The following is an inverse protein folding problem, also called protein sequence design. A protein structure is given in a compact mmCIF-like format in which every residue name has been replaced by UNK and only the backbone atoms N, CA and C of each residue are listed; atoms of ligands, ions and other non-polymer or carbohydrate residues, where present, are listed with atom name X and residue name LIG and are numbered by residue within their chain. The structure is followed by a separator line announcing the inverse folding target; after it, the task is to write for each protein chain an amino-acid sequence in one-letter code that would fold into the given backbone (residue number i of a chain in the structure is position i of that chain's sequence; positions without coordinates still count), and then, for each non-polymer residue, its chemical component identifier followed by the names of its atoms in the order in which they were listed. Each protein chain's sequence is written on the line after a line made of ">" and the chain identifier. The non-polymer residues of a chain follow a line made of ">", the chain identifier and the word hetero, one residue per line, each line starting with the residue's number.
data_IF_545195692311
#
_entry.id   IF_545195692311
#
_cell.length_a   1.000
_cell.length_b   1.000
_cell.length_c   1.000
_cell.angle_alpha   90.00
_cell.angle_beta   90.00
_cell.angle_gamma   90.00
#
_symmetry.space_group_name_H-M   'P 1'
#
loop_
_entity.id
_entity.type
_entity.pdbx_description
1 polymer ?
#
# COMPACT_ATOMS: atom_id res chain seq x y z
N UNK A 1 -6.00 28.74 19.65
CA UNK A 1 -7.15 29.99 18.95
C UNK A 1 -6.82 29.31 17.08
N UNK A 2 -7.81 29.26 16.57
CA UNK A 2 -7.72 29.00 15.26
C UNK A 2 -8.52 30.78 14.61
N UNK A 3 -8.44 31.58 13.65
CA UNK A 3 -8.98 32.13 13.15
C UNK A 3 -9.73 31.96 11.92
N UNK A 4 -11.17 32.61 11.92
CA UNK A 4 -11.95 32.17 10.97
C UNK A 4 -12.09 31.85 9.65
N UNK A 5 -11.15 32.80 9.20
CA UNK A 5 -10.83 32.87 7.64
C UNK A 5 -9.75 31.53 7.57
N UNK A 6 -8.69 31.17 8.44
CA UNK A 6 -8.16 30.20 8.63
C UNK A 6 -8.67 28.56 8.49
N UNK A 7 -9.67 28.74 9.15
CA UNK A 7 -10.82 27.53 9.31
C UNK A 7 -11.57 27.31 8.63
N UNK A 8 -12.19 28.55 7.53
CA UNK A 8 -12.76 28.19 5.99
C UNK A 8 -12.05 28.25 5.04
N UNK A 9 -10.34 28.38 5.05
CA UNK A 9 -9.65 28.29 4.23
C UNK A 9 -9.72 26.37 4.30
N UNK A 10 -9.02 25.98 5.10
CA UNK A 10 -9.28 24.41 5.47
C UNK A 10 -10.51 23.64 5.16
N UNK A 11 -11.73 24.00 5.14
CA UNK A 11 -13.18 23.77 4.79
C UNK A 11 -12.87 23.49 3.57
N UNK A 12 -12.54 24.71 2.82
CA UNK A 12 -12.10 25.13 1.52
C UNK A 12 -11.64 24.25 0.41
N UNK A 13 -10.77 23.99 1.20
CA UNK A 13 -8.95 23.12 1.06
C UNK A 13 -9.69 21.22 0.77
N UNK A 14 -10.39 21.05 2.00
CA UNK A 14 -11.23 19.59 1.63
C UNK A 14 -12.40 20.26 0.73
N UNK A 15 -12.89 20.55 0.03
CA UNK A 15 -13.73 20.91 -0.51
C UNK A 15 -15.69 21.34 0.02
N UNK A 16 -15.04 21.70 1.30
CA UNK A 16 -16.61 22.29 1.42
C UNK A 16 -16.53 23.94 1.42
N UNK A 17 -17.77 24.71 0.84
CA UNK A 17 -18.35 25.80 1.24
C UNK A 17 -18.55 26.20 2.78
N UNK A 18 -18.88 27.86 2.60
CA UNK A 18 -19.08 27.63 4.10
C UNK A 18 -20.36 27.49 4.58
N UNK A 19 -21.80 27.39 4.09
CA UNK A 19 -22.53 26.77 4.84
C UNK A 19 -22.58 25.17 4.92
N UNK A 20 -22.13 24.78 3.92
CA UNK A 20 -21.49 22.96 4.31
C UNK A 20 -20.71 23.11 5.19
N UNK A 21 -19.51 24.22 6.03
CA UNK A 21 -18.76 23.90 7.00
C UNK A 21 -19.99 23.96 7.81
N UNK A 22 -20.97 24.99 8.36
CA UNK A 22 -21.42 25.25 9.29
C UNK A 22 -22.28 23.83 9.49
N UNK A 23 -23.16 23.40 8.63
CA UNK A 23 -23.84 22.13 8.68
C UNK A 23 -22.78 21.07 9.35
N UNK A 24 -21.87 20.68 8.81
CA UNK A 24 -20.63 19.47 8.87
C UNK A 24 -20.65 19.89 10.66
N UNK A 25 -19.84 21.25 11.15
CA UNK A 25 -19.80 21.19 12.47
C UNK A 25 -20.83 20.95 13.28
N UNK A 26 -22.28 21.65 12.78
CA UNK A 26 -23.15 21.41 13.48
C UNK A 26 -23.70 19.95 14.00
N UNK A 27 -23.64 19.53 12.58
CA UNK A 27 -23.65 17.44 12.75
C UNK A 27 -22.99 17.14 13.25
N UNK A 28 -21.94 17.47 13.45
CA UNK A 28 -20.85 16.53 13.97
C UNK A 28 -21.23 16.70 15.58
N UNK A 29 -21.37 18.13 16.17
CA UNK A 29 -21.54 18.54 17.44
C UNK A 29 -22.99 18.44 18.03
N UNK A 30 -23.57 17.65 17.49
CA UNK A 30 -25.28 17.17 18.00
C UNK A 30 -24.74 16.16 18.83
N UNK A 31 -23.49 15.49 18.74
CA UNK A 31 -23.02 14.35 19.36
C UNK A 31 -21.88 14.59 20.23
N UNK A 32 -21.86 14.19 21.59
CA UNK A 32 -21.02 14.24 22.45
C UNK A 32 -20.76 15.67 23.45
N UNK A 33 -19.33 16.46 23.45
CA UNK A 33 -19.10 16.99 24.60
C UNK A 33 -17.37 17.25 24.48
N UNK A 34 -17.17 18.38 25.05
CA UNK A 34 -15.70 18.90 24.87
C UNK A 34 -14.83 18.28 26.26
N UNK A 35 -13.79 17.34 26.79
CA UNK A 35 -13.72 16.91 28.06
C UNK A 35 -12.72 17.84 29.25
N UNK A 36 -12.92 18.25 30.17
CA UNK A 36 -12.43 19.24 31.20
C UNK A 36 -11.00 18.74 31.20
N UNK A 37 -10.52 17.35 31.61
CA UNK A 37 -9.53 17.22 31.91
C UNK A 37 -8.19 17.81 30.50
N UNK A 38 -8.79 17.45 29.12
CA UNK A 38 -7.62 18.43 28.04
C UNK A 38 -7.47 19.50 27.96
N UNK A 39 -9.24 20.06 28.31
CA UNK A 39 -9.95 21.28 27.76
C UNK A 39 -10.16 22.46 28.96
N UNK A 40 -9.45 22.20 29.97
CA UNK A 40 -9.83 23.33 31.06
C UNK A 40 -10.18 24.24 30.68
N UNK A 41 -10.03 25.28 29.47
CA UNK A 41 -10.10 26.98 29.78
C UNK A 41 -11.55 26.83 28.65
N UNK A 42 -11.81 25.78 27.84
CA UNK A 42 -12.73 25.48 27.52
C UNK A 42 -14.47 25.33 27.81
N UNK A 43 -14.27 24.67 29.02
CA UNK A 43 -15.48 23.77 29.69
C UNK A 43 -15.59 24.56 30.76
N UNK A 44 -14.50 25.61 31.09
CA UNK A 44 -14.33 26.20 32.77
C UNK A 44 -14.59 25.68 33.84
N UNK A 45 -13.93 24.20 34.08
CA UNK A 45 -13.77 23.77 35.00
C UNK A 45 -12.72 23.03 35.18
N UNK A 46 -12.33 22.16 36.54
CA UNK A 46 -10.64 21.91 36.61
C UNK A 46 -10.20 20.75 36.18
N UNK A 47 -9.28 20.30 35.75
CA UNK A 47 -9.37 19.02 34.94
C UNK A 47 -9.45 18.07 35.77
N UNK A 48 -9.49 17.99 36.81
CA UNK A 48 -9.99 16.24 37.26
C UNK A 48 -10.63 16.65 38.54
N UNK A 49 -12.18 16.22 38.86
CA UNK A 49 -12.25 15.36 37.63
C UNK A 49 -12.38 15.05 36.86
N UNK A 50 -12.26 14.31 35.57
CA UNK A 50 -12.67 14.70 34.24
C UNK A 50 -14.06 14.61 34.02
N UNK A 51 -14.63 15.72 33.41
CA UNK A 51 -16.24 16.12 33.15
C UNK A 51 -16.29 16.41 31.49
N UNK A 52 -17.44 16.07 31.01
CA UNK A 52 -17.58 16.44 29.81
C UNK A 52 -18.49 17.80 29.82
N UNK A 53 -18.86 18.50 29.04
CA UNK A 53 -19.29 19.37 29.26
C UNK A 53 -20.33 19.24 27.47
N UNK A 54 -21.35 18.86 27.05
CA UNK A 54 -22.09 18.69 26.32
C UNK A 54 -22.50 19.98 25.15
N UNK A 55 -22.32 19.65 23.66
CA UNK A 55 -22.51 20.77 22.92
C UNK A 55 -24.08 20.81 22.92
N UNK A 56 -24.93 20.02 23.41
CA UNK A 56 -26.35 20.51 23.30
C UNK A 56 -27.23 19.83 24.50
N UNK A 57 -28.00 19.85 24.88
CA UNK A 57 -28.84 19.05 25.71
C UNK A 57 -29.45 17.41 25.42
N UNK A 58 -29.35 16.69 24.46
CA UNK A 58 -29.72 15.56 23.83
C UNK A 58 -28.20 15.12 23.00
N UNK A 59 -26.90 14.72 23.82
CA UNK A 59 -25.54 14.52 23.74
C UNK A 59 -25.63 13.21 23.45
N UNK A 60 -26.33 12.31 23.56
CA UNK A 60 -26.46 10.65 22.76
C UNK A 60 -27.64 10.78 21.71
N UNK A 61 -28.19 11.37 20.90
CA UNK A 61 -29.03 11.38 20.08
C UNK A 61 -28.70 12.18 19.33
N UNK A 62 -28.73 11.88 17.82
CA UNK A 62 -28.62 12.68 16.69
C UNK A 62 -29.75 13.25 16.10
N UNK A 63 -29.88 14.76 16.29
CA UNK A 63 -31.14 15.28 16.40
C UNK A 63 -30.62 17.09 16.30
N UNK A 64 -31.40 17.52 16.26
CA UNK A 64 -31.28 19.34 15.69
C UNK A 64 -30.74 20.29 17.19
N UNK A 65 -30.90 19.79 17.94
CA UNK A 65 -31.11 20.33 19.41
C UNK A 65 -29.79 21.73 19.49
N UNK A 66 -28.43 21.05 18.77
CA UNK A 66 -27.44 22.23 18.71
C UNK A 66 -27.45 22.93 17.94
N UNK A 67 -28.62 23.32 17.02
CA UNK A 67 -28.63 24.28 16.38
C UNK A 67 -29.83 25.15 16.45
N UNK A 68 -30.78 24.46 17.01
CA UNK A 68 -32.28 25.10 17.55
C UNK A 68 -31.88 25.80 19.07
N UNK A 69 -31.35 25.47 20.06
CA UNK A 69 -30.64 26.12 21.59
C UNK A 69 -29.47 27.36 20.69
N UNK A 70 -28.62 27.05 20.09
CA UNK A 70 -28.28 28.23 19.43
C UNK A 70 -29.00 29.22 18.80
N UNK A 71 -29.92 29.23 18.15
CA UNK A 71 -30.97 30.11 17.87
C UNK A 71 -31.70 30.97 18.70
N UNK A 72 -32.09 29.93 19.82
CA UNK A 72 -32.72 30.31 20.87
C UNK A 72 -32.17 30.95 21.73
N UNK A 73 -30.89 30.83 22.01
CA UNK A 73 -29.93 31.59 22.59
C UNK A 73 -30.00 31.04 24.20
N UNK A 74 -30.48 29.50 24.03
CA UNK A 74 -30.56 28.49 25.20
C UNK A 74 -29.61 27.64 25.64
N UNK A 75 -28.02 27.45 24.32
CA UNK A 75 -27.27 26.67 24.56
C UNK A 75 -26.54 26.25 25.60
N UNK A 76 -25.75 25.92 26.06
CA UNK A 76 -24.65 25.76 26.73
C UNK A 76 -23.86 25.31 26.26
N UNK A 77 -23.27 24.86 24.87
CA UNK A 77 -22.54 24.79 24.20
C UNK A 77 -20.96 25.65 24.69
N UNK A 78 -19.95 24.85 24.97
CA UNK A 78 -18.59 25.16 25.71
C UNK A 78 -18.00 26.31 24.31
N UNK A 79 -18.30 26.09 23.41
CA UNK A 79 -17.52 26.45 22.20
C UNK A 79 -18.25 27.53 21.49
N UNK A 80 -19.81 28.11 21.57
CA UNK A 80 -20.38 28.86 21.62
C UNK A 80 -20.66 29.97 22.83
N UNK A 81 -20.09 29.48 24.13
CA UNK A 81 -20.44 30.46 25.39
C UNK A 81 -19.31 30.35 26.55
N UNK A 82 -18.54 30.76 26.04
CA UNK A 82 -17.01 30.92 26.68
C UNK A 82 -17.24 32.22 27.45
N UNK A 83 -16.53 32.70 28.55
CA UNK A 83 -15.82 34.03 29.20
C UNK A 83 -15.29 34.53 28.20
N UNK A 84 -14.01 34.08 27.43
CA UNK A 84 -13.12 33.78 26.83
C UNK A 84 -13.68 34.26 25.23
N UNK A 85 -14.39 34.65 24.39
CA UNK A 85 -14.80 34.86 23.41
C UNK A 85 -13.83 34.35 22.35
N UNK A 86 -12.99 34.16 22.23
CA UNK A 86 -11.69 33.67 21.49
C UNK A 86 -12.10 32.02 21.26
N UNK A 87 -12.49 31.51 22.10
CA UNK A 87 -12.38 30.19 22.44
C UNK A 87 -13.90 29.93 22.09
N UNK A 88 -15.14 30.65 21.52
CA UNK A 88 -16.07 30.17 20.77
C UNK A 88 -16.13 29.62 19.37
N UNK A 89 -15.83 28.88 19.20
CA UNK A 89 -15.46 28.44 17.55
C UNK A 89 -16.78 28.25 16.81
N UNK A 90 -17.76 27.68 17.53
CA UNK A 90 -19.18 27.45 17.06
C UNK A 90 -19.85 28.57 17.18
N UNK A 91 -19.69 29.52 17.79
CA UNK A 91 -20.18 30.65 17.90
C UNK A 91 -19.84 31.69 16.23
N UNK A 92 -18.24 31.49 16.28
CA UNK A 92 -17.77 32.06 14.98
C UNK A 92 -18.49 31.46 13.35
N UNK A 93 -18.40 29.98 13.64
CA UNK A 93 -18.72 29.43 12.42
C UNK A 93 -20.17 29.81 12.29
N UNK A 94 -21.20 28.90 12.93
CA UNK A 94 -22.45 28.91 12.91
C UNK A 94 -23.34 30.87 12.48
N UNK A 95 -22.20 31.73 13.15
CA UNK A 95 -22.55 33.36 12.69
C UNK A 95 -21.60 33.66 11.70
N UNK A 96 -21.21 32.84 11.17
CA UNK A 96 -19.96 33.69 9.63
C UNK A 96 -20.83 33.77 8.28
N UNK A 97 -22.24 32.84 8.46
CA UNK A 97 -22.90 33.87 6.97
C UNK A 97 -24.09 34.40 7.50
N UNK A 98 -24.02 34.76 9.20
CA UNK A 98 -24.93 35.79 9.22
C UNK A 98 -26.34 34.79 10.01
N UNK A 99 -25.40 33.83 10.34
CA UNK A 99 -26.59 33.03 11.43
C UNK A 99 -27.51 32.27 10.26
N UNK A 100 -27.43 32.49 9.27
CA UNK A 100 -28.27 31.91 7.83
C UNK A 100 -28.69 30.53 7.93
N UNK A 101 -27.57 29.56 7.73
CA UNK A 101 -27.59 28.04 7.88
C UNK A 101 -28.12 27.68 8.89
N UNK A 102 -27.05 27.83 9.86
CA UNK A 102 -28.18 27.27 11.16
C UNK A 102 -29.30 26.95 11.85
N UNK A 103 -30.07 28.80 11.25
CA UNK A 103 -31.52 28.87 11.23
C UNK A 103 -32.12 28.23 10.41
N UNK A 104 -31.42 27.91 9.69
CA UNK A 104 -32.17 27.14 8.33
C UNK A 104 -32.25 25.83 9.30
N UNK A 105 -31.33 24.83 9.68
CA UNK A 105 -31.23 23.76 10.64
C UNK A 105 -31.98 23.52 11.99
N UNK A 106 -31.71 24.75 12.35
CA UNK A 106 -32.87 24.82 13.43
C UNK A 106 -34.45 25.03 13.54
N UNK A 107 -34.81 25.08 11.84
CA UNK A 107 -36.08 25.24 12.05
C UNK A 107 -37.17 24.36 11.51
N UNK A 108 -36.64 22.99 10.88
CA UNK A 108 -36.97 21.95 11.03
C UNK A 108 -36.13 20.55 11.04
N UNK A 109 -37.16 19.86 12.05
CA UNK A 109 -35.85 18.79 12.16
C UNK A 109 -36.13 17.90 11.53
N UNK A 110 -36.90 17.25 10.23
CA UNK A 110 -36.04 16.59 8.93
C UNK A 110 -34.86 17.48 8.14
N UNK A 111 -35.31 19.00 7.92
CA UNK A 111 -34.38 19.55 7.73
C UNK A 111 -32.30 19.74 8.22
N UNK A 112 -32.72 19.44 9.61
CA UNK A 112 -31.19 19.03 10.33
C UNK A 112 -30.50 17.67 9.51
N UNK A 113 -31.36 16.25 9.58
CA UNK A 113 -30.67 15.40 9.26
C UNK A 113 -30.53 15.16 7.59
N UNK A 114 -31.43 16.12 6.86
CA UNK A 114 -31.15 15.88 5.19
C UNK A 114 -29.81 17.03 5.60
N UNK A 115 -29.55 17.97 5.57
CA UNK A 115 -28.39 18.52 5.83
C UNK A 115 -26.91 17.92 6.18
N UNK A 116 -27.32 17.20 7.05
CA UNK A 116 -26.49 16.74 7.88
C UNK A 116 -26.11 15.48 6.62
N UNK A 117 -27.07 14.34 6.11
CA UNK A 117 -26.93 12.97 5.22
C UNK A 117 -26.09 14.28 4.13
N UNK A 118 -26.08 15.20 3.42
CA UNK A 118 -25.69 15.98 2.17
C UNK A 118 -24.42 16.03 2.47
N UNK A 119 -24.04 16.30 3.96
CA UNK A 119 -22.47 16.64 3.94
C UNK A 119 -21.30 15.71 4.37
N UNK A 120 -22.20 14.68 5.01
CA UNK A 120 -21.54 13.64 5.34
C UNK A 120 -21.57 12.36 3.88
N UNK A 121 -22.56 12.29 3.09
CA UNK A 121 -22.36 11.93 1.41
C UNK A 121 -20.69 12.47 1.05
N UNK A 122 -21.14 13.68 1.17
CA UNK A 122 -19.59 14.62 0.32
C UNK A 122 -18.51 14.23 0.98
N UNK A 123 -18.23 13.84 2.05
CA UNK A 123 -17.28 13.95 3.36
C UNK A 123 -16.53 12.13 2.95
N UNK A 124 -17.68 11.14 2.19
CA UNK A 124 -17.50 9.87 2.05
C UNK A 124 -16.87 9.99 0.55
N UNK A 125 -17.97 10.25 0.08
CA UNK A 125 -17.58 10.58 -1.24
C UNK A 125 -16.59 11.94 -1.85
N UNK A 126 -15.43 11.57 -1.48
CA UNK A 126 -14.09 12.81 -2.30
C UNK A 126 -14.14 12.36 -3.77
N UNK A 127 -14.23 11.55 -4.19
CA UNK A 127 -14.45 11.11 -6.16
C UNK A 127 -15.53 11.88 -6.75
N UNK A 128 -14.97 13.23 -7.62
CA UNK A 128 -16.10 13.80 -8.40
C UNK A 128 -16.99 12.86 -9.05
N UNK A 129 -18.30 13.31 -8.87
CA UNK A 129 -19.27 12.50 -9.13
C UNK A 129 -18.91 12.54 -11.04
N UNK A 130 -18.24 12.41 -11.98
CA UNK A 130 -17.93 12.41 -13.38
C UNK A 130 -16.59 11.57 -13.37
N UNK A 131 -15.97 11.19 -12.02
CA UNK A 131 -15.66 10.11 -12.01
C UNK A 131 -16.48 8.59 -11.83
N UNK A 132 -15.98 7.76 -13.10
CA UNK A 132 -17.03 6.04 -12.73
C UNK A 132 -15.53 5.84 -12.16
N UNK A 133 -16.15 5.01 -10.61
CA UNK A 133 -14.72 3.93 -10.22
C UNK A 133 -15.23 2.77 -11.03
N UNK A 134 -14.46 2.26 -10.87
CA UNK A 134 -14.07 0.59 -11.25
C UNK A 134 -15.04 -0.47 -10.37
N UNK A 135 -15.18 -1.76 -11.38
CA UNK A 135 -15.76 -2.52 -9.85
C UNK A 135 -14.54 -2.50 -8.38
N UNK A 136 -15.46 -2.68 -7.67
CA UNK A 136 -14.46 -3.30 -6.40
C UNK A 136 -13.18 -4.15 -6.24
N UNK A 137 -11.92 -4.27 -6.14
CA UNK A 137 -10.53 -4.42 -6.04
C UNK A 137 -10.76 -5.68 -5.67
N UNK A 138 -11.30 -6.89 -6.23
CA UNK A 138 -11.15 -8.08 -5.69
C UNK A 138 -9.43 -8.67 -5.03
N UNK A 139 -9.82 -9.80 -4.29
CA UNK A 139 -8.35 -10.27 -4.16
C UNK A 139 -7.55 -11.01 -5.04
N UNK A 140 -6.03 -11.06 -5.94
CA UNK A 140 -5.94 -12.02 -6.63
C UNK A 140 -5.71 -13.21 -5.91
N UNK A 141 -6.78 -14.24 -6.89
CA UNK A 141 -6.73 -15.85 -6.17
C UNK A 141 -5.79 -16.68 -6.13
N UNK A 142 -5.01 -16.75 -7.00
CA UNK A 142 -4.08 -17.01 -7.07
C UNK A 142 -2.79 -16.48 -7.73
N UNK A 143 -1.28 -16.29 -6.44
CA UNK A 143 -0.74 -15.17 -6.68
C UNK A 143 0.62 -15.93 -6.28
N UNK A 144 1.90 -16.19 -7.54
CA UNK A 144 2.82 -16.38 -7.16
C UNK A 144 4.23 -15.78 -7.09
N UNK A 145 5.06 -15.96 -6.00
CA UNK A 145 5.93 -15.26 -5.71
C UNK A 145 7.62 -15.90 -6.46
N UNK A 146 7.81 -15.62 -7.66
CA UNK A 146 9.10 -16.28 -7.59
C UNK A 146 10.38 -16.42 -7.82
N UNK A 147 11.65 -16.35 -7.60
CA UNK A 147 13.21 -16.45 -7.44
C UNK A 147 13.74 -17.14 -8.32
N UNK A 148 14.53 -16.84 -9.39
CA UNK A 148 15.46 -17.51 -10.27
C UNK A 148 16.99 -16.77 -9.72
N UNK A 149 17.62 -18.31 -9.29
CA UNK A 149 18.97 -17.63 -9.50
C UNK A 149 19.90 -18.73 -9.81
N UNK A 150 21.57 -18.45 -10.25
CA UNK A 150 22.20 -19.18 -10.60
C UNK A 150 23.15 -19.64 -9.75
N UNK A 151 22.68 -21.32 -9.58
CA UNK A 151 23.87 -21.91 -8.07
C UNK A 151 24.81 -22.57 -8.58
N UNK A 152 26.26 -21.82 -7.65
CA UNK A 152 27.41 -22.20 -7.63
C UNK A 152 27.61 -24.03 -9.06
N UNK A 153 26.81 -24.34 -8.56
CA UNK A 153 26.92 -25.73 -9.71
C UNK A 153 26.64 -25.50 -11.12
N UNK A 154 26.07 -24.21 -11.31
CA UNK A 154 25.47 -24.09 -12.86
C UNK A 154 24.39 -24.42 -13.06
N UNK A 155 23.21 -24.66 -12.26
CA UNK A 155 21.52 -24.72 -12.01
C UNK A 155 20.99 -23.58 -12.00
N UNK A 156 20.05 -23.33 -12.49
CA UNK A 156 19.03 -22.35 -12.08
C UNK A 156 18.20 -22.73 -11.07
N UNK A 157 18.55 -22.43 -9.97
CA UNK A 157 17.63 -22.31 -8.57
C UNK A 157 16.64 -21.60 -9.14
N UNK A 158 15.39 -22.25 -9.30
CA UNK A 158 13.52 -21.97 -8.94
C UNK A 158 13.14 -22.25 -7.58
N UNK A 159 12.87 -21.15 -6.69
CA UNK A 159 12.13 -21.43 -6.06
C UNK A 159 11.12 -20.18 -5.65
N UNK A 160 10.57 -20.28 -4.35
CA UNK A 160 8.97 -19.42 -4.21
C UNK A 160 7.85 -19.93 -3.33
N UNK A 161 7.09 -18.47 -3.26
CA UNK A 161 5.38 -19.35 -2.81
C UNK A 161 4.86 -19.09 -3.95
N UNK A 162 3.38 -19.77 -3.54
CA UNK A 162 2.32 -19.84 -4.13
C UNK A 162 1.51 -18.93 -2.86
N UNK A 163 0.46 -18.40 -3.28
CA UNK A 163 -0.36 -17.74 -2.34
C UNK A 163 -1.65 -18.24 -2.72
N UNK A 164 -2.05 -19.22 -2.81
CA UNK A 164 -3.68 -19.58 -2.43
C UNK A 164 -5.00 -18.49 -1.86
N UNK A 165 -5.47 -18.08 -2.18
CA UNK A 165 -7.03 -17.16 -1.62
C UNK A 165 -7.82 -18.46 -1.16
N UNK A 166 -8.27 -18.59 0.19
CA UNK A 166 -9.31 -19.49 0.76
C UNK A 166 -10.14 -19.34 1.52
N UNK A 167 -10.36 -17.65 0.95
CA UNK A 167 -11.59 -17.31 1.74
C UNK A 167 -13.21 -17.62 1.73
N UNK A 168 -13.72 -17.58 2.90
CA UNK A 168 -15.36 -18.57 2.57
C UNK A 168 -16.42 -17.41 1.56
N UNK A 169 -16.09 -19.12 0.93
CA UNK A 169 -17.18 -19.28 -0.89
C UNK A 169 -15.85 -19.37 -1.55
N UNK A 170 -14.64 -19.55 -1.36
CA UNK A 170 -14.07 -20.29 -2.35
C UNK A 170 -14.29 -21.57 -2.63
N UNK A 171 -14.74 -21.93 -1.83
CA UNK A 171 -14.69 -23.68 -1.74
C UNK A 171 -13.78 -24.38 -1.48
N UNK A 172 -12.35 -24.04 -1.25
CA UNK A 172 -11.22 -24.07 -0.88
C UNK A 172 -11.23 -24.72 0.71
N UNK A 173 -10.76 -25.85 1.10
CA UNK A 173 -10.37 -26.41 2.26
C UNK A 173 -8.93 -27.05 2.28
N UNK A 174 -8.40 -25.87 3.10
CA UNK A 174 -6.78 -26.13 3.18
C UNK A 174 -6.52 -27.74 3.83
N UNK A 175 -7.04 -28.16 4.48
CA UNK A 175 -6.92 -29.28 4.48
C UNK A 175 -6.82 -30.87 3.27
N UNK A 176 -7.84 -30.18 2.59
CA UNK A 176 -7.94 -31.16 1.36
C UNK A 176 -7.55 -30.25 0.18
N UNK A 177 -6.42 -29.31 0.14
CA UNK A 177 -5.79 -28.80 -0.52
C UNK A 177 -4.29 -29.11 -1.21
N UNK A 178 -4.34 -29.23 -1.93
CA UNK A 178 -2.50 -29.55 -2.76
C UNK A 178 -2.64 -28.79 -3.63
N UNK A 179 -1.02 -28.13 -3.89
CA UNK A 179 -0.88 -27.02 -4.79
C UNK A 179 0.74 -28.11 -5.63
N UNK A 180 0.93 -27.62 -6.75
CA UNK A 180 2.00 -28.32 -7.22
C UNK A 180 1.81 -27.37 -9.08
N UNK A 181 3.22 -27.11 -9.44
CA UNK A 181 3.76 -26.44 -10.74
C UNK A 181 3.96 -27.43 -11.87
N UNK A 182 4.00 -26.84 -13.54
CA UNK A 182 4.76 -28.10 -14.12
C UNK A 182 5.09 -26.14 -14.56
N UNK A 183 6.43 -26.72 -15.41
CA UNK A 183 7.32 -25.56 -16.31
C UNK A 183 7.44 -26.33 -17.30
N UNK A 184 7.65 -25.78 -18.43
CA UNK A 184 8.06 -25.85 -20.02
C UNK A 184 9.03 -25.27 -19.90
N UNK A 185 10.49 -25.65 -20.62
CA UNK A 185 11.48 -25.23 -21.15
C UNK A 185 11.47 -23.66 -22.26
N UNK A 186 13.10 -23.74 -22.18
CA UNK A 186 12.91 -22.29 -23.38
C UNK A 186 11.99 -22.55 -24.27
N UNK A 187 12.09 -23.57 -25.24
CA UNK A 187 11.18 -23.68 -26.20
C UNK A 187 9.79 -23.77 -26.11
N UNK A 188 9.25 -23.92 -24.61
CA UNK A 188 7.67 -23.85 -24.44
C UNK A 188 7.96 -25.55 -24.69
N UNK A 189 8.54 -26.35 -24.23
CA UNK A 189 8.16 -27.80 -24.53
C UNK A 189 8.28 -28.25 -23.33
N UNK A 190 7.21 -29.45 -22.91
CA UNK A 190 7.19 -30.27 -21.64
C UNK A 190 6.27 -29.90 -20.41
N UNK A 191 6.53 -30.43 -19.89
CA UNK A 191 5.89 -30.46 -18.22
C UNK A 191 6.52 -30.90 -16.97
N UNK A 192 7.68 -30.51 -16.71
CA UNK A 192 8.09 -30.38 -15.59
C UNK A 192 7.29 -30.67 -14.20
N UNK A 193 6.70 -31.29 -13.62
CA UNK A 193 6.62 -31.53 -12.29
C UNK A 193 7.08 -31.04 -10.89
N UNK A 194 7.06 -29.88 -10.19
CA UNK A 194 7.36 -29.73 -9.21
C UNK A 194 6.31 -29.30 -7.97
N UNK A 195 6.82 -30.09 -7.13
CA UNK A 195 5.98 -30.36 -5.59
C UNK A 195 6.14 -28.83 -4.92
N UNK A 196 4.96 -28.84 -4.68
CA UNK A 196 5.33 -27.84 -2.84
C UNK A 196 4.72 -28.36 -1.88
N UNK A 197 5.33 -27.38 -0.83
CA UNK A 197 4.81 -27.89 0.45
C UNK A 197 3.97 -26.69 0.95
N UNK A 198 3.00 -27.50 2.03
CA UNK A 198 2.16 -26.16 2.69
C UNK A 198 2.90 -25.46 3.52
N UNK A 199 3.08 -24.15 3.87
CA UNK A 199 3.98 -23.49 4.78
C UNK A 199 2.91 -23.74 5.93
N UNK A 200 3.80 -24.10 6.87
CA UNK A 200 3.55 -24.59 8.29
C UNK A 200 2.75 -23.51 9.41
N UNK A 201 3.58 -21.94 9.21
CA UNK A 201 2.35 -21.09 9.83
C UNK A 201 2.00 -20.21 8.37
N UNK A 202 1.58 -20.62 7.33
CA UNK A 202 1.50 -19.99 6.08
C UNK A 202 0.23 -19.67 6.05
N UNK A 203 -0.78 -19.14 6.66
CA UNK A 203 -2.31 -18.74 7.01
C UNK A 203 -2.51 -17.25 6.80
N UNK A 204 -2.77 -16.54 6.14
CA UNK A 204 -2.36 -14.95 6.29
C UNK A 204 -3.83 -14.44 5.83
N UNK A 205 -4.38 -13.32 7.09
CA UNK A 205 -5.32 -12.29 6.55
C UNK A 205 -5.09 -11.32 5.67
N UNK A 206 -6.56 -10.69 5.21
CA UNK A 206 -6.17 -9.53 4.24
C UNK A 206 -7.13 -8.31 5.00
N UNK A 207 -7.65 -7.66 3.82
CA UNK A 207 -8.59 -6.89 3.79
C UNK A 207 -9.86 -7.34 3.64
N UNK A 208 -11.06 -6.87 4.43
CA UNK A 208 -12.30 -7.45 3.86
C UNK A 208 -12.24 -9.21 4.22
N UNK A 209 -12.04 -9.55 5.28
CA UNK A 209 -11.61 -10.68 5.90
C UNK A 209 -11.25 -11.73 4.69
N UNK A 210 -10.43 -11.41 4.21
CA UNK A 210 -9.78 -12.65 3.03
C UNK A 210 -8.66 -13.01 3.43
N UNK A 211 -8.77 -14.73 3.53
CA UNK A 211 -7.77 -15.63 3.77
C UNK A 211 -7.35 -16.39 3.24
N UNK A 212 -5.28 -16.76 3.46
CA UNK A 212 -4.43 -16.62 2.46
C UNK A 212 -4.03 -18.59 2.75
N UNK A 213 -3.78 -19.25 1.97
CA UNK A 213 -2.73 -20.39 2.05
C UNK A 213 -1.84 -20.02 1.38
N UNK A 214 -0.12 -20.36 2.23
CA UNK A 214 0.62 -20.44 1.08
C UNK A 214 1.66 -21.16 0.92
N UNK A 215 2.07 -21.86 -0.20
CA UNK A 215 2.90 -23.20 -0.56
C UNK A 215 4.02 -22.83 -1.28
N UNK A 216 5.04 -23.25 -0.39
CA UNK A 216 6.53 -22.96 -1.01
C UNK A 216 7.18 -23.87 -2.09
N UNK A 217 7.88 -23.99 -2.62
CA UNK A 217 8.71 -24.07 -3.70
C UNK A 217 9.79 -24.47 -3.51
N UNK A 218 10.71 -25.60 -4.36
CA UNK A 218 12.06 -25.38 -4.63
C UNK A 218 12.53 -26.33 -5.65
N UNK A 219 13.15 -25.59 -6.66
CA UNK A 219 13.67 -27.28 -7.49
C UNK A 219 14.81 -26.72 -7.85
N UNK A 220 15.85 -27.30 -8.87
CA UNK A 220 17.01 -27.03 -9.83
C UNK A 220 16.22 -26.94 -11.31
N UNK A 221 16.34 -26.32 -12.11
CA UNK A 221 16.09 -26.09 -13.19
C UNK A 221 17.57 -26.40 -14.24
N UNK A 222 17.68 -27.24 -15.04
CA UNK A 222 19.03 -27.49 -16.26
C UNK A 222 19.10 -26.27 -16.68
N UNK A 223 20.22 -25.87 -16.62
CA UNK A 223 20.11 -24.44 -17.35
C UNK A 223 20.91 -24.28 -18.94
N UNK A 224 21.01 -25.55 -18.97
CA UNK A 224 21.06 -26.13 -21.03
C UNK A 224 19.44 -26.02 -21.52
N UNK A 225 18.64 -26.37 -20.63
CA UNK A 225 16.96 -26.71 -21.25
C UNK A 225 16.59 -25.07 -21.02
N UNK A 226 16.43 -24.98 -19.39
CA UNK A 226 16.30 -23.26 -19.03
C UNK A 226 14.44 -24.01 -18.97
N UNK A 227 13.97 -22.28 -18.33
CA UNK A 227 12.55 -22.38 -18.69
C UNK A 227 12.01 -20.75 -19.12
N UNK A 228 10.51 -21.16 -19.61
CA UNK A 228 9.73 -19.95 -20.06
C UNK A 228 8.42 -19.54 -19.26
N UNK A 229 8.24 -20.63 -18.39
CA UNK A 229 7.04 -20.23 -17.91
C UNK A 229 6.81 -21.94 -17.24
N UNK A 230 5.73 -21.47 -16.20
CA UNK A 230 4.85 -22.73 -15.12
C UNK A 230 3.40 -21.86 -15.03
N UNK A 231 3.31 -23.61 -14.91
CA UNK A 231 1.24 -22.77 -14.64
C UNK A 231 1.31 -23.71 -13.29
N UNK A 232 0.42 -23.65 -12.49
CA UNK A 232 -0.28 -23.15 -10.64
C UNK A 232 -1.25 -24.46 -11.24
N UNK A 233 -1.54 -25.44 -10.24
CA UNK A 233 -2.05 -26.80 -10.18
C UNK A 233 -3.15 -26.85 -9.12
N UNK A 234 -4.33 -26.88 -8.71
CA UNK A 234 -4.67 -27.30 -7.54
C UNK A 234 -5.59 -28.21 -7.28
N UNK A 235 -5.02 -29.06 -6.78
CA UNK A 235 -5.80 -30.36 -6.76
C UNK A 235 -6.68 -30.35 -5.26
N UNK A 236 -7.53 -30.51 -5.25
CA UNK A 236 -8.53 -31.43 -3.92
C UNK A 236 -8.51 -33.01 -3.83
N UNK A 237 -7.46 -33.31 -3.00
CA UNK A 237 -7.21 -34.80 -2.75
C UNK A 237 -8.29 -35.90 -2.59
N UNK A 238 -9.53 -35.86 -1.87
CA UNK A 238 -10.40 -36.41 -1.33
C UNK A 238 -11.13 -36.62 -2.68
N UNK A 239 -11.05 -36.13 -4.09
CA UNK A 239 -11.66 -36.03 -5.01
C UNK A 239 -10.79 -36.47 -6.46
N UNK A 240 -9.36 -35.75 -6.20
CA UNK A 240 -9.08 -35.58 -7.18
C UNK A 240 -9.05 -34.96 -8.65
N UNK A 241 -10.04 -33.44 -8.62
CA UNK A 241 -9.94 -32.98 -9.02
C UNK A 241 -9.35 -31.46 -9.10
N UNK A 242 -8.78 -31.30 -10.40
CA UNK A 242 -7.71 -30.60 -10.65
C UNK A 242 -8.12 -29.05 -11.26
N UNK A 243 -7.57 -28.33 -10.81
CA UNK A 243 -7.67 -26.83 -11.25
C UNK A 243 -6.59 -26.18 -11.98
N UNK A 244 -6.03 -25.82 -13.26
CA UNK A 244 -4.95 -25.35 -13.67
C UNK A 244 -5.41 -24.17 -13.72
N UNK A 245 -4.72 -23.33 -13.35
CA UNK A 245 -4.35 -21.40 -13.74
C UNK A 245 -3.35 -21.38 -14.54
N UNK A 246 -3.68 -20.84 -15.38
CA UNK A 246 -2.46 -20.53 -16.83
C UNK A 246 -2.45 -19.12 -16.98
N UNK A 247 -3.11 -18.09 -16.24
CA UNK A 247 -2.32 -16.52 -15.79
C UNK A 247 -3.36 -15.96 -17.37
N UNK A 248 -4.35 -16.21 -17.65
CA UNK A 248 -5.23 -15.72 -18.79
C UNK A 248 -5.07 -16.34 -20.23
N UNK A 249 -4.03 -17.88 -19.74
CA UNK A 249 -3.99 -18.76 -21.19
C UNK A 249 -2.42 -18.89 -21.07
N UNK A 250 -1.97 -17.68 -20.70
CA UNK A 250 -0.51 -17.60 -21.72
C UNK A 250 0.65 -18.39 -20.39
N UNK A 251 0.03 -19.12 -19.51
CA UNK A 251 1.03 -19.12 -18.25
C UNK A 251 1.34 -17.96 -17.48
N UNK A 252 2.08 -18.33 -16.31
CA UNK A 252 3.15 -17.73 -15.86
C UNK A 252 4.52 -17.17 -16.35
N UNK A 253 4.72 -16.38 -17.46
CA UNK A 253 6.23 -16.20 -17.57
C UNK A 253 7.05 -16.37 -16.81
N UNK A 254 8.20 -16.87 -17.45
CA UNK A 254 9.96 -16.53 -16.83
C UNK A 254 10.65 -16.55 -17.92
N UNK A 255 11.68 -15.61 -17.54
CA UNK A 255 13.05 -15.62 -18.28
C UNK A 255 14.28 -15.74 -17.79
N UNK A 256 15.35 -16.51 -18.21
CA UNK A 256 16.15 -17.24 -17.38
C UNK A 256 16.85 -16.19 -18.19
N UNK A 257 17.24 -15.37 -19.16
CA UNK A 257 18.20 -14.54 -19.58
C UNK A 257 18.87 -13.99 -18.97
N UNK A 258 17.99 -12.98 -17.92
CA UNK A 258 19.26 -12.31 -16.52
C UNK A 258 18.69 -12.66 -15.52
N UNK A 259 19.76 -12.79 -14.86
CA UNK A 259 19.16 -14.17 -13.22
C UNK A 259 19.90 -12.85 -11.89
N UNK A 260 19.45 -12.69 -11.03
CA UNK A 260 19.69 -11.50 -9.88
C UNK A 260 19.93 -12.19 -9.32
N UNK A 261 21.63 -11.98 -8.54
CA UNK A 261 22.48 -12.79 -7.91
C UNK A 261 22.08 -11.84 -6.50
N UNK A 262 21.17 -12.27 -5.70
CA UNK A 262 21.26 -11.90 -4.36
C UNK A 262 22.09 -11.79 -3.23
N UNK A 263 22.70 -13.08 -3.33
CA UNK A 263 23.85 -13.85 -2.17
C UNK A 263 24.92 -12.60 -2.47
N UNK A 264 25.59 -12.63 -3.77
CA UNK A 264 26.56 -11.89 -3.96
C UNK A 264 25.99 -9.98 -4.84
N UNK A 265 24.74 -9.55 -4.05
CA UNK A 265 24.70 -8.14 -4.40
C UNK A 265 24.16 -7.48 -2.66
N UNK A 266 24.77 -6.42 -2.42
CA UNK A 266 24.22 -5.72 -1.29
C UNK A 266 25.18 -4.55 -1.21
N UNK A 267 24.01 -3.77 -0.41
CA UNK A 267 24.74 -2.35 0.01
C UNK A 267 25.55 -2.96 1.52
N UNK A 268 26.65 -2.00 1.22
CA UNK A 268 27.58 -2.03 2.67
C UNK A 268 27.14 -1.22 3.68
N UNK A 269 27.45 -2.08 4.95
CA UNK A 269 26.98 -1.42 6.12
C UNK A 269 27.43 -0.35 6.83
N UNK A 270 28.55 -0.47 6.15
CA UNK A 270 29.80 0.92 6.52
C UNK A 270 29.36 2.44 5.38
N UNK A 271 28.90 3.46 5.85
CA UNK A 271 29.50 4.45 5.24
C UNK A 271 30.86 5.44 5.49
N UNK A 272 30.98 5.40 3.77
CA UNK A 272 32.45 6.79 3.83
C UNK A 272 31.77 7.83 3.19
N UNK A 273 32.32 8.88 3.18
CA UNK A 273 31.59 10.52 2.89
C UNK A 273 30.06 10.18 2.79
N UNK A 274 29.51 9.95 3.98
CA UNK A 274 27.95 9.99 3.90
C UNK A 274 27.30 8.70 2.60
N UNK A 275 28.02 8.18 2.16
CA UNK A 275 27.69 7.14 1.27
C UNK A 275 28.06 5.75 1.63
N UNK A 276 27.08 4.95 0.93
CA UNK A 276 27.57 3.43 1.46
C UNK A 276 27.49 2.46 -0.39
N UNK A 277 28.76 2.18 -0.17
CA UNK A 277 29.00 1.03 -1.68
C UNK A 277 27.78 0.47 -2.02
N UNK A 278 27.25 -0.11 -3.11
CA UNK A 278 26.22 -0.81 -3.30
C UNK A 278 26.55 -1.91 -4.50
N UNK A 279 27.00 -2.63 -4.31
CA UNK A 279 27.37 -3.92 -5.42
C UNK A 279 26.03 -4.95 -5.76
N UNK A 280 26.02 -4.78 -7.36
CA UNK A 280 25.04 -6.00 -7.70
C UNK A 280 25.90 -6.56 -8.68
N UNK A 281 25.37 -7.93 -8.38
CA UNK A 281 26.01 -9.21 -9.36
C UNK A 281 24.57 -9.52 -10.03
N UNK A 282 24.81 -10.00 -11.25
CA UNK A 282 24.01 -10.31 -12.28
C UNK A 282 24.63 -11.60 -12.90
N UNK A 283 23.58 -12.70 -13.25
CA UNK A 283 24.03 -13.60 -14.39
C UNK A 283 23.63 -13.86 -15.79
N UNK A 284 24.08 -13.30 -16.71
CA UNK A 284 23.24 -13.36 -18.02
C UNK A 284 23.74 -14.78 -19.05
N UNK A 285 22.79 -15.04 -19.78
CA UNK A 285 22.70 -15.97 -20.74
C UNK A 285 24.18 -15.60 -21.63
N UNK A 286 25.00 -16.70 -21.92
CA UNK A 286 26.16 -16.51 -22.33
C UNK A 286 25.90 -15.98 -24.05
N UNK A 287 24.91 -16.37 -24.59
CA UNK A 287 24.33 -15.89 -26.10
C UNK A 287 23.97 -15.35 -26.21
N UNK A 288 23.53 -13.97 -24.73
CA UNK A 288 23.01 -12.79 -24.69
C UNK A 288 24.33 -11.76 -23.78
N UNK A 289 25.25 -12.75 -23.19
CA UNK A 289 26.23 -11.35 -22.79
C UNK A 289 27.35 -10.42 -23.87
N UNK A 290 26.47 -10.66 -24.88
CA UNK A 290 26.85 -9.02 -25.83
C UNK A 290 26.14 -8.14 -25.76
N UNK A 291 24.67 -7.81 -25.22
CA UNK A 291 23.95 -7.17 -25.19
C UNK A 291 24.14 -6.08 -23.55
N UNK A 292 23.72 -5.36 -23.95
CA UNK A 292 24.09 -3.98 -22.26
C UNK A 292 22.83 -4.57 -21.39
N UNK A 293 23.72 -4.69 -20.33
CA UNK A 293 22.98 -4.94 -18.80
C UNK A 293 23.24 -3.62 -18.56
N UNK A 294 22.23 -3.10 -17.35
CA UNK A 294 21.93 -2.13 -17.09
C UNK A 294 21.17 -2.16 -15.90
N UNK A 295 21.50 -1.42 -14.81
CA UNK A 295 20.68 -1.25 -13.26
C UNK A 295 20.12 0.27 -13.63
N UNK A 296 18.49 -0.07 -13.61
CA UNK A 296 17.63 1.42 -13.25
C UNK A 296 17.63 1.81 -11.77
N UNK A 297 18.27 1.99 -10.82
CA UNK A 297 18.69 2.69 -9.68
C UNK A 297 17.86 3.86 -9.22
N UNK A 298 16.60 3.74 -7.87
CA UNK A 298 15.94 4.71 -7.45
C UNK A 298 16.52 5.33 -6.99
N UNK A 299 16.66 6.78 -6.87
CA UNK A 299 17.52 7.92 -6.28
C UNK A 299 16.44 8.27 -5.18
N UNK A 300 16.52 8.73 -4.14
CA UNK A 300 16.06 9.30 -3.26
C UNK A 300 16.41 10.40 -2.66
N UNK A 301 15.89 11.49 -3.46
CA UNK A 301 16.50 13.15 -3.61
C UNK A 301 15.17 14.26 -2.37
N UNK A 302 15.72 14.99 -1.68
CA UNK A 302 15.22 15.89 -1.11
C UNK A 302 14.56 17.28 -2.00
N UNK A 303 13.30 17.63 -1.59
CA UNK A 303 12.93 18.48 -2.19
C UNK A 303 12.82 19.50 -1.10
N UNK A 304 12.56 20.76 -1.74
CA UNK A 304 12.51 22.13 -0.70
C UNK A 304 11.33 21.90 -0.03
N UNK A 305 10.87 22.22 1.10
CA UNK A 305 9.26 22.53 0.99
C UNK A 305 8.35 21.27 1.38
N UNK A 306 9.17 20.22 0.98
CA UNK A 306 8.05 19.00 0.79
C UNK A 306 8.63 17.95 1.96
N UNK A 307 7.92 17.48 2.89
CA UNK A 307 8.09 16.08 3.28
C UNK A 307 8.61 14.77 2.62
N UNK A 308 7.62 14.76 1.80
CA UNK A 308 8.47 13.60 0.81
C UNK A 308 9.08 13.89 -0.05
N UNK A 309 10.48 12.61 -0.16
CA UNK A 309 11.52 12.73 -1.84
C UNK A 309 10.54 13.02 -2.57
N UNK A 310 11.39 13.03 -3.70
CA UNK A 310 11.67 12.67 -4.71
C UNK A 310 12.04 11.63 -5.18
N UNK A 311 11.48 10.85 -6.14
CA UNK A 311 12.02 9.57 -7.21
C UNK A 311 12.74 9.97 -8.25
N UNK A 312 14.27 9.82 -8.18
CA UNK A 312 15.18 9.55 -9.73
C UNK A 312 15.55 8.43 -10.15
N UNK A 313 15.60 8.33 -11.43
CA UNK A 313 15.63 7.27 -12.15
C UNK A 313 17.43 7.69 -12.12
N UNK A 314 18.53 6.87 -12.18
CA UNK A 314 19.80 6.66 -12.38
C UNK A 314 20.27 5.24 -12.87
N UNK A 315 21.14 5.32 -13.85
CA UNK A 315 21.10 4.06 -14.76
C UNK A 315 22.34 3.92 -14.83
N UNK A 316 22.79 2.36 -14.13
CA UNK A 316 24.25 1.99 -13.93
C UNK A 316 24.36 0.93 -14.89
N UNK A 317 25.39 0.73 -15.61
CA UNK A 317 26.12 -0.12 -16.45
C UNK A 317 26.88 -0.90 -15.59
N UNK A 318 26.60 -2.45 -15.76
CA UNK A 318 27.08 -3.38 -15.64
C UNK A 318 27.89 -4.52 -16.14
N UNK A 319 29.44 -4.83 -15.46
CA UNK A 319 30.22 -4.91 -16.66
C UNK A 319 30.72 -6.78 -16.16
N UNK A 320 30.97 -7.48 -17.31
CA UNK A 320 31.63 -8.76 -17.72
C UNK A 320 32.66 -8.91 -16.61
N UNK A 321 32.60 -9.71 -15.43
CA UNK A 321 33.39 -10.04 -14.40
C UNK A 321 34.73 -11.07 -15.04
N UNK A 322 34.37 -12.03 -16.57
CA UNK A 322 34.70 -12.87 -17.08
C UNK A 322 34.95 -13.97 -16.38
N UNK A 323 34.09 -14.45 -15.31
CA UNK A 323 33.71 -15.36 -14.85
C UNK A 323 32.48 -16.31 -15.47
N UNK A 324 32.29 -17.21 -15.83
CA UNK A 324 31.49 -17.97 -16.37
C UNK A 324 30.89 -18.94 -15.16
N UNK A 325 29.45 -19.62 -15.66
CA UNK A 325 28.82 -20.48 -14.55
C UNK A 325 27.87 -21.34 -15.30
N UNK A 326 27.75 -22.20 -15.62
CA UNK A 326 26.55 -22.95 -16.17
C UNK A 326 25.78 -22.52 -17.70
N UNK A 327 27.11 -21.78 -18.17
CA UNK A 327 26.17 -21.05 -19.71
C UNK A 327 25.80 -19.65 -19.21
N UNK A 328 26.00 -19.30 -18.29
CA UNK A 328 25.78 -17.81 -18.20
C UNK A 328 27.33 -17.07 -17.90
N UNK A 329 27.91 -15.96 -17.75
CA UNK A 329 28.37 -14.78 -17.86
C UNK A 329 27.84 -13.73 -16.82
N UNK A 330 29.09 -13.29 -15.91
CA UNK A 330 28.64 -12.68 -14.65
C UNK A 330 28.72 -11.71 -15.26
N UNK A 331 27.88 -10.52 -14.56
CA UNK A 331 28.00 -9.29 -14.21
C UNK A 331 28.01 -8.58 -13.53
N UNK A 332 28.84 -7.67 -13.17
CA UNK A 332 28.79 -6.80 -12.22
C UNK A 332 29.15 -5.19 -12.29
N UNK A 333 28.29 -4.26 -11.23
CA UNK A 333 28.12 -2.91 -11.24
C UNK A 333 27.93 -2.92 -9.70
N UNK A 334 28.81 -1.33 -9.94
CA UNK A 334 29.16 -1.01 -8.28
C UNK A 334 29.05 0.60 -8.50
N UNK A 335 28.12 1.41 -7.26
CA UNK A 335 27.45 2.61 -6.96
C UNK A 335 27.33 3.01 -5.63
N UNK A 336 27.76 4.21 -5.32
CA UNK A 336 27.48 4.91 -4.02
C UNK A 336 25.74 5.05 -3.77
N UNK A 337 25.66 4.59 -2.56
CA UNK A 337 23.94 4.98 -2.68
C UNK A 337 24.65 5.98 -1.02
N UNK A 338 23.71 7.56 -0.76
CA UNK A 338 23.39 8.33 -0.02
C UNK A 338 23.19 7.56 1.23
N UNK A 339 23.60 7.64 2.41
CA UNK A 339 23.47 6.71 3.76
C UNK A 339 22.19 7.43 3.88
N UNK A 340 21.17 8.13 3.84
CA UNK A 340 19.72 8.59 3.85
C UNK A 340 19.01 8.23 3.16
N UNK A 341 19.44 7.59 2.16
CA UNK A 341 18.40 7.00 1.41
C UNK A 341 18.47 5.68 0.47
N UNK A 342 19.57 5.06 1.29
CA UNK A 342 20.31 3.85 1.10
C UNK A 342 19.39 2.14 0.57
N UNK A 343 18.22 2.70 1.26
CA UNK A 343 16.78 1.39 1.32
C UNK A 343 16.02 2.08 0.12
N UNK A 344 16.32 1.72 -1.09
CA UNK A 344 15.48 2.14 -2.14
C UNK A 344 15.11 0.66 -2.74
N UNK A 345 14.75 0.77 -4.30
CA UNK A 345 14.23 -0.41 -5.30
C UNK A 345 15.28 0.32 -6.50
N UNK A 346 15.58 -1.10 -7.29
CA UNK A 346 15.99 -1.12 -9.01
C UNK A 346 15.78 -1.84 -9.35
N UNK A 347 15.84 -1.61 -10.96
CA UNK A 347 15.97 -2.86 -11.66
C UNK A 347 17.13 -3.10 -12.65
N UNK A 348 16.72 -4.46 -13.13
CA UNK A 348 17.71 -4.91 -13.80
C UNK A 348 17.52 -4.94 -15.44
N UNK A 349 17.71 -4.84 -16.32
CA UNK A 349 17.90 -4.88 -17.47
C UNK A 349 18.47 -5.40 -18.03
N UNK A 350 18.58 -6.48 -19.29
CA UNK A 350 18.82 -7.05 -20.28
C UNK A 350 18.75 -6.32 -21.96
N UNK A 351 19.13 -5.08 -22.46
CA UNK A 351 18.96 -5.22 -23.27
C UNK A 351 18.91 -5.82 -24.63
N UNK A 352 18.71 -5.33 -25.81
CA UNK A 352 19.24 -6.01 -27.16
C UNK A 352 17.47 -6.27 -27.89
N UNK A 353 17.25 -6.79 -28.98
CA UNK A 353 16.01 -7.27 -29.79
C UNK A 353 15.01 -7.33 -28.72
N UNK A 354 14.77 -8.46 -27.88
CA UNK A 354 13.89 -8.61 -26.37
C UNK A 354 14.52 -8.27 -25.43
N UNK A 355 14.08 -6.94 -24.61
CA UNK A 355 14.37 -6.58 -23.87
C UNK A 355 13.94 -7.46 -22.49
N UNK A 356 14.72 -7.89 -21.25
CA UNK A 356 14.22 -8.49 -19.95
C UNK A 356 15.02 -8.02 -19.12
N UNK A 357 13.62 -7.87 -18.35
CA UNK A 357 13.74 -7.34 -16.91
C UNK A 357 13.42 -7.91 -15.83
N UNK A 358 14.30 -7.20 -14.35
CA UNK A 358 14.12 -8.01 -13.63
C UNK A 358 13.71 -6.67 -12.40
N UNK A 359 12.40 -6.73 -12.21
CA UNK A 359 11.60 -5.64 -11.33
C UNK A 359 11.55 -5.33 -9.97
N UNK A 360 11.16 -4.48 -9.75
CA UNK A 360 10.83 -3.89 -8.31
C UNK A 360 12.08 -4.44 -7.02
N UNK A 361 13.10 -4.95 -7.33
CA UNK A 361 13.79 -5.67 -6.32
C UNK A 361 14.33 -4.42 -5.23
N UNK A 362 14.71 -4.89 -4.18
CA UNK A 362 15.21 -3.91 -2.83
C UNK A 362 17.09 -3.85 -2.72
N UNK A 363 17.45 -2.87 -2.32
CA UNK A 363 18.13 -3.09 -1.96
C UNK A 363 18.24 -3.46 -0.44
N UNK A 364 19.46 -4.09 -0.19
CA UNK A 364 19.53 -4.96 1.25
C UNK A 364 20.77 -4.58 1.54
N UNK A 365 21.02 -5.17 3.00
CA UNK A 365 22.10 -4.43 3.36
C UNK A 365 23.06 -6.17 3.44
N UNK A 366 24.57 -5.53 3.36
CA UNK A 366 25.30 -6.72 3.63
C UNK A 366 25.22 -8.07 4.72
N UNK A 367 25.04 -9.15 4.37
CA UNK A 367 25.18 -10.16 5.96
C UNK A 367 26.18 -9.44 6.69
N UNK A 368 25.84 -10.14 8.34
CA UNK A 368 26.57 -9.69 9.25
C UNK A 368 27.88 -10.95 9.02
N UNK A 369 29.21 -10.09 9.41
CA UNK A 369 30.32 -11.36 9.45
C UNK A 369 30.47 -11.69 11.17
#
# INVERSE_FOLDING_TARGET
>A
HTPLNTTMARFAGAGFGQGEMISLVACGHTLGGVHSRNNPDIVGLEPTPDTVVHFDSTSDVFDGNVATEYVDGTTTNPLVVNANATLNSDRRIFGSDGNKTITEMGRTGDGFKTACADVFTKMIDTVPASVTLTDPIDAVDIKPYVSMTLSGNGSIALSGWVRVQTTEGTGRDTADLAVHLTYADRNGEGDVVVATTRDEGGVSAGLHGETFAWYQFSTAVDASRGISKFLIHLTTPSTNATTIYRNDGSGYPLDDALLYQESESCVNRTSVNNERAFTVTVAVRKERASDPVTMDLVRLVRRQGVIVRGLEVDTIDLLATGEERGGYVIFEGTTGLATSGWSTSFDLVLGGEEEVKVEFLKTQACPRS
#
